data_IF_624088883421
#
_entry.id   IF_624088883421
#
_cell.length_a   1.000
_cell.length_b   1.000
_cell.length_c   1.000
_cell.angle_alpha   90.00
_cell.angle_beta   90.00
_cell.angle_gamma   90.00
#
_symmetry.space_group_name_H-M   'P 1'
#
loop_
_entity.id
_entity.type
_entity.pdbx_description
1 polymer ?
#
# COMPACT_ATOMS: atom_id res chain seq x y z
N UNK A 1 21.44 10.43 6.29
CA UNK A 1 21.48 9.19 6.41
C UNK A 1 20.28 8.89 7.42
N UNK A 2 20.85 9.11 8.87
CA UNK A 2 20.27 8.68 10.15
C UNK A 2 19.16 9.36 10.38
N UNK A 3 18.93 10.43 9.85
CA UNK A 3 17.06 10.91 9.90
C UNK A 3 16.22 10.65 9.40
N UNK A 4 16.41 9.93 7.76
CA UNK A 4 15.95 9.06 7.10
C UNK A 4 15.32 8.07 7.47
N UNK A 5 16.16 7.40 7.79
CA UNK A 5 16.13 6.05 8.26
C UNK A 5 15.12 5.78 9.43
N UNK A 6 15.55 6.72 10.64
CA UNK A 6 14.65 6.67 11.93
C UNK A 6 13.07 7.44 11.47
N UNK A 7 12.97 8.32 10.25
CA UNK A 7 11.79 8.84 10.36
C UNK A 7 11.19 7.57 9.53
N UNK A 8 11.72 6.54 8.64
CA UNK A 8 10.96 5.54 7.70
C UNK A 8 10.76 4.26 9.03
N UNK A 9 11.41 4.11 9.29
CA UNK A 9 11.10 3.33 10.54
C UNK A 9 10.12 3.45 11.69
N UNK A 10 10.00 4.81 12.30
CA UNK A 10 8.73 5.23 12.96
C UNK A 10 7.79 5.32 11.93
N UNK A 11 7.70 5.42 10.76
CA UNK A 11 6.37 5.25 10.11
C UNK A 11 5.74 4.22 10.05
N UNK A 12 6.72 3.26 9.86
CA UNK A 12 6.94 1.86 9.49
C UNK A 12 6.13 1.10 10.88
N UNK A 13 6.80 1.78 12.26
CA UNK A 13 5.78 1.22 13.08
C UNK A 13 4.17 1.78 13.42
N UNK A 14 3.84 3.25 12.99
CA UNK A 14 2.75 3.45 12.83
C UNK A 14 1.79 2.63 11.90
N UNK A 15 2.37 2.03 10.71
CA UNK A 15 1.70 1.55 9.51
C UNK A 15 1.63 0.11 10.22
N UNK A 16 2.51 -0.72 10.86
CA UNK A 16 2.10 -2.13 11.75
C UNK A 16 1.20 -2.01 12.64
N UNK A 17 1.11 -1.23 13.83
CA UNK A 17 0.33 -0.45 14.84
C UNK A 17 -1.17 -0.63 14.08
N UNK A 18 -1.45 0.48 12.99
CA UNK A 18 -2.99 0.35 12.27
C UNK A 18 -2.94 -0.70 11.51
N UNK A 19 -1.80 -1.76 10.96
CA UNK A 19 -2.62 -3.13 10.70
C UNK A 19 -2.88 -3.93 11.20
N UNK A 20 -2.35 -3.88 13.02
CA UNK A 20 -2.85 -4.87 13.85
C UNK A 20 -4.21 -4.59 14.40
N UNK A 21 -4.81 -3.50 14.20
CA UNK A 21 -5.69 -2.47 14.96
C UNK A 21 -7.01 -3.36 13.90
N UNK A 22 -7.10 -3.72 12.47
CA UNK A 22 -7.48 -3.94 11.44
C UNK A 22 -7.28 -5.51 11.43
N UNK A 23 -6.56 -6.19 11.88
CA UNK A 23 -6.37 -7.72 12.02
C UNK A 23 -7.43 -7.88 13.02
N UNK A 24 -6.91 -7.31 14.25
CA UNK A 24 -8.11 -7.64 15.44
C UNK A 24 -9.71 -7.58 15.48
N UNK A 25 -10.19 -6.83 14.16
CA UNK A 25 -11.57 -6.58 14.19
C UNK A 25 -11.87 -7.92 12.91
N UNK A 26 -10.67 -8.06 11.48
CA UNK A 26 -11.22 -8.93 10.51
C UNK A 26 -11.30 -9.91 11.03
N UNK A 27 -9.89 -10.95 11.57
CA UNK A 27 -9.98 -11.60 11.47
C UNK A 27 -10.33 -12.77 12.80
N UNK A 28 -11.16 -11.78 13.27
CA UNK A 28 -12.81 -12.56 14.18
C UNK A 28 -13.88 -13.16 13.23
N UNK A 29 -13.75 -12.61 12.11
CA UNK A 29 -14.75 -12.78 11.13
C UNK A 29 -14.70 -13.62 9.97
N UNK A 30 -13.31 -13.30 9.36
CA UNK A 30 -12.74 -13.94 8.07
C UNK A 30 -11.39 -14.85 8.39
N UNK A 31 -11.35 -16.01 7.33
CA UNK A 31 -10.03 -16.48 8.13
C UNK A 31 -9.22 -16.16 7.16
N UNK A 32 -7.81 -15.50 7.25
CA UNK A 32 -6.86 -15.20 6.14
C UNK A 32 -5.60 -15.67 6.82
N UNK A 33 -5.09 -15.94 5.41
CA UNK A 33 -4.02 -17.18 4.92
C UNK A 33 -2.92 -16.29 5.63
N UNK A 34 -2.77 -14.86 5.58
CA UNK A 34 -1.94 -13.94 6.03
C UNK A 34 -2.57 -12.71 7.23
N UNK A 35 -1.31 -12.67 8.01
CA UNK A 35 -2.04 -11.36 8.53
C UNK A 35 -1.94 -10.03 8.00
N UNK A 36 -2.89 -8.80 8.39
CA UNK A 36 -2.09 -7.46 7.38
C UNK A 36 -0.82 -7.29 7.73
N UNK A 37 -0.49 -7.14 9.21
CA UNK A 37 0.74 -7.05 9.81
C UNK A 37 1.77 -7.45 9.16
N UNK A 38 1.87 -8.61 9.00
CA UNK A 38 2.54 -9.42 8.22
C UNK A 38 3.13 -9.06 6.89
N UNK A 39 2.04 -8.93 5.81
CA UNK A 39 2.00 -8.32 4.78
C UNK A 39 2.56 -7.11 4.56
N UNK A 40 2.49 -6.00 5.17
CA UNK A 40 2.74 -4.85 5.72
C UNK A 40 3.96 -4.58 6.29
N UNK A 41 4.57 -5.66 7.28
CA UNK A 41 6.17 -6.23 7.27
C UNK A 41 7.26 -6.17 6.28
N UNK A 42 6.51 -7.19 5.39
CA UNK A 42 7.29 -7.94 4.53
C UNK A 42 7.58 -6.38 3.45
N UNK A 43 6.54 -5.70 2.81
CA UNK A 43 6.30 -4.75 1.68
C UNK A 43 7.73 -3.78 2.53
N UNK A 44 7.01 -3.16 3.98
CA UNK A 44 8.06 -2.12 4.32
C UNK A 44 9.61 -2.86 4.24
N UNK A 45 10.15 -3.69 4.63
CA UNK A 45 11.42 -4.33 4.90
C UNK A 45 11.49 -4.51 2.67
N UNK A 46 10.87 -4.75 1.84
CA UNK A 46 11.53 -4.79 0.57
C UNK A 46 11.37 -3.03 -0.05
N UNK A 47 10.37 -2.47 0.59
CA UNK A 47 10.62 -1.00 -0.08
C UNK A 47 11.65 -0.10 0.52
N UNK A 48 11.88 -0.69 1.31
CA UNK A 48 14.15 -0.23 2.22
C UNK A 48 14.82 -0.82 1.62
N UNK A 49 14.91 -1.75 0.59
CA UNK A 49 15.74 -2.47 -0.25
C UNK A 49 15.69 -1.80 -1.53
N UNK A 50 16.99 -0.65 -1.95
CA UNK A 50 16.69 0.03 -3.25
C UNK A 50 16.96 -0.64 -4.72
N UNK A 51 17.81 -2.06 -4.17
CA UNK A 51 17.46 -3.29 -5.60
C UNK A 51 15.83 -3.36 -5.93
N UNK A 52 15.27 -3.80 -5.23
CA UNK A 52 14.29 -4.31 -5.08
C UNK A 52 13.15 -3.28 -5.21
N UNK A 53 13.42 -2.00 -5.18
CA UNK A 53 12.14 -1.11 -5.06
C UNK A 53 12.68 -0.94 -6.94
N UNK A 54 14.05 -0.64 -7.07
CA UNK A 54 14.20 -0.36 -8.54
C UNK A 54 13.93 -0.86 -9.26
N UNK A 55 13.67 -2.08 -9.26
CA UNK A 55 13.63 -3.34 -9.96
C UNK A 55 11.70 -3.44 -10.70
N UNK A 56 10.75 -2.44 -9.45
CA UNK A 56 9.36 -2.48 -9.55
C UNK A 56 8.65 -0.99 -9.85
N UNK A 57 9.48 -0.09 -9.34
CA UNK A 57 9.38 0.98 -9.32
C UNK A 57 10.37 2.65 -10.35
N UNK A 58 11.46 2.16 -10.58
CA UNK A 58 12.42 2.39 -11.53
C UNK A 58 13.40 3.43 -9.97
N UNK A 59 14.34 3.92 -10.67
CA UNK A 59 15.34 4.33 -9.82
C UNK A 59 15.15 6.21 -9.61
N UNK A 60 14.27 6.48 -8.24
CA UNK A 60 14.10 7.73 -7.58
C UNK A 60 14.88 8.73 -7.88
N UNK A 61 16.26 8.51 -8.07
CA UNK A 61 17.68 9.39 -8.19
C UNK A 61 16.96 10.76 -9.12
N UNK A 62 15.86 10.65 -10.12
CA UNK A 62 16.11 11.29 -11.30
C UNK A 62 15.34 12.96 -10.46
N UNK A 63 15.94 13.89 -10.53
CA UNK A 63 15.62 15.36 -10.56
C UNK A 63 14.73 15.79 -12.24
N UNK A 64 13.86 14.66 -12.69
CA UNK A 64 13.32 15.04 -13.91
C UNK A 64 12.39 14.02 -13.95
N UNK A 65 11.10 14.35 -14.55
CA UNK A 65 9.62 13.80 -14.72
C UNK A 65 10.05 12.15 -15.29
N UNK A 66 9.62 11.15 -14.58
CA UNK A 66 10.20 9.74 -14.93
C UNK A 66 8.73 9.45 -15.49
N UNK A 67 8.36 9.07 -17.15
CA UNK A 67 7.11 8.67 -17.59
C UNK A 67 6.33 8.09 -17.33
N UNK A 68 6.96 7.01 -16.14
CA UNK A 68 5.77 5.88 -15.55
C UNK A 68 6.51 6.59 -13.89
N UNK A 69 5.56 7.06 -13.17
CA UNK A 69 5.86 7.72 -11.80
C UNK A 69 4.40 6.92 -10.61
N UNK A 70 4.06 5.83 -11.68
CA UNK A 70 3.25 5.31 -10.77
C UNK A 70 3.70 4.17 -10.01
N UNK A 71 4.12 4.87 -8.78
CA UNK A 71 5.17 3.76 -7.99
C UNK A 71 4.58 2.96 -6.50
N UNK A 72 4.99 2.72 -5.94
CA UNK A 72 4.62 1.35 -4.81
C UNK A 72 3.90 1.58 -4.10
N UNK A 73 2.91 2.54 -4.22
CA UNK A 73 1.35 2.93 -3.54
C UNK A 73 0.28 1.88 -3.77
N UNK A 74 0.60 1.66 -5.50
CA UNK A 74 -0.15 0.96 -6.49
C UNK A 74 -0.19 -0.70 -6.49
N UNK A 75 1.28 -0.94 -6.14
CA UNK A 75 1.36 -2.22 -5.72
C UNK A 75 1.29 -3.05 -4.76
N UNK A 76 1.50 -2.19 -3.70
CA UNK A 76 1.46 -1.91 -2.41
C UNK A 76 -0.15 -2.99 -1.99
N UNK A 77 -1.32 -1.95 -2.47
CA UNK A 77 -2.54 -1.49 -2.28
C UNK A 77 -3.09 -2.62 -3.30
N UNK A 78 -2.54 -3.16 -4.43
CA UNK A 78 -3.49 -4.39 -5.29
C UNK A 78 -2.78 -5.59 -4.29
N UNK A 79 -1.31 -5.73 -3.98
CA UNK A 79 -0.70 -6.33 -3.08
C UNK A 79 -1.42 -7.10 -2.12
N UNK A 80 -1.87 -6.08 -0.83
CA UNK A 80 -2.82 -6.30 0.16
C UNK A 80 -4.06 -6.85 -0.05
N UNK A 81 -4.63 -6.07 -1.29
CA UNK A 81 -6.08 -6.50 -1.86
C UNK A 81 -5.90 -7.83 -1.94
N UNK A 82 -5.22 -7.98 -2.75
CA UNK A 82 -5.35 -9.83 -2.98
C UNK A 82 -4.63 -10.80 -2.01
N UNK A 83 -3.88 -10.36 -0.92
CA UNK A 83 -3.25 -11.54 0.07
C UNK A 83 -4.38 -11.45 1.15
N UNK A 84 -5.31 -10.56 1.50
CA UNK A 84 -5.85 -9.95 2.67
C UNK A 84 -7.53 -9.76 2.80
N UNK A 85 -7.68 -10.83 2.01
CA UNK A 85 -9.69 -10.82 2.03
C UNK A 85 -10.18 -10.10 0.91
N UNK A 86 -9.55 -9.51 0.20
CA UNK A 86 -10.59 -8.72 -1.34
C UNK A 86 -11.28 -7.84 -0.66
N UNK A 87 -12.18 -7.83 -1.26
CA UNK A 87 -13.71 -7.20 -1.36
C UNK A 87 -14.61 -7.54 0.01
N UNK A 88 -14.07 -8.30 0.86
CA UNK A 88 -14.96 -8.67 2.08
C UNK A 88 -13.73 -7.72 3.10
N UNK A 89 -13.19 -7.39 3.06
CA UNK A 89 -12.31 -6.69 3.73
C UNK A 89 -12.55 -4.93 3.32
N UNK A 90 -11.82 -4.63 1.99
CA UNK A 90 -11.10 -3.54 1.51
C UNK A 90 -12.31 -2.94 0.52
N UNK A 91 -12.69 -1.66 0.58
CA UNK A 91 -13.05 -0.83 -0.23
C UNK A 91 -11.88 0.12 -1.16
N UNK A 92 -11.72 -0.40 -2.39
CA UNK A 92 -10.40 0.82 -3.10
C UNK A 92 -10.88 2.13 -3.00
N UNK A 93 -9.90 2.94 -2.78
CA UNK A 93 -10.04 4.44 -2.76
C UNK A 93 -8.84 5.31 -3.32
N UNK A 94 -9.43 6.17 -3.67
CA UNK A 94 -8.30 6.98 -4.75
C UNK A 94 -8.21 8.96 -3.72
N UNK A 95 -6.76 9.24 -3.94
CA UNK A 95 -7.17 10.50 -3.62
C UNK A 95 -7.94 11.46 -4.93
N UNK A 96 -8.31 12.14 -4.59
CA UNK A 96 -9.39 13.24 -5.52
C UNK A 96 -8.45 14.61 -5.65
N UNK A 97 -7.87 14.29 -6.77
CA UNK A 97 -6.65 15.74 -6.60
C UNK A 97 -6.98 16.77 -7.17
N UNK A 98 -8.09 17.26 -7.10
CA UNK A 98 -8.99 18.72 -7.84
C UNK A 98 -9.57 18.01 -8.86
N UNK A 99 -9.52 19.00 -10.27
CA UNK A 99 -10.36 18.69 -11.49
C UNK A 99 -8.93 17.73 -12.48
N UNK A 100 -8.32 16.96 -11.97
CA UNK A 100 -7.15 16.21 -12.35
C UNK A 100 -8.05 14.79 -12.60
N UNK A 101 -8.33 14.33 -13.59
CA UNK A 101 -9.35 13.11 -14.11
C UNK A 101 -9.01 12.18 -13.70
N UNK A 102 -7.87 11.43 -13.23
CA UNK A 102 -7.58 10.06 -12.71
C UNK A 102 -6.23 9.78 -11.58
N UNK A 103 -6.63 9.88 -10.72
CA UNK A 103 -5.73 9.63 -9.30
C UNK A 103 -5.77 8.06 -9.21
N UNK A 104 -4.42 7.09 -9.87
CA UNK A 104 -4.48 5.95 -9.25
C UNK A 104 -4.76 5.53 -7.54
N UNK A 105 -5.41 4.47 -7.76
CA UNK A 105 -5.74 3.93 -6.34
C UNK A 105 -4.26 4.00 -5.21
N UNK A 106 -4.67 4.89 -4.10
CA UNK A 106 -3.74 4.60 -3.45
C UNK A 106 -3.72 3.96 -1.50
N UNK A 107 -4.98 4.40 -1.85
CA UNK A 107 -5.29 3.29 -0.34
C UNK A 107 -6.33 2.54 0.01
N UNK A 108 -6.79 1.56 0.95
CA UNK A 108 -7.47 0.55 0.98
C UNK A 108 -8.63 1.32 2.08
N UNK A 109 -9.47 0.95 2.24
CA UNK A 109 -10.72 1.26 3.37
C UNK A 109 -10.92 0.27 4.06
N UNK A 110 -10.76 0.12 5.12
CA UNK A 110 -11.96 -1.11 5.66
C UNK A 110 -13.12 -1.35 5.38
N UNK A 111 -14.04 -2.12 4.99
CA UNK A 111 -15.43 -1.94 4.73
C UNK A 111 -16.15 -1.71 6.31
N UNK A 112 -16.19 -1.91 7.53
CA UNK A 112 -16.80 -2.30 8.25
C UNK A 112 -16.83 -0.65 9.69
N UNK A 113 -15.66 -0.45 9.14
CA UNK A 113 -15.36 0.71 10.30
C UNK A 113 -14.71 1.90 9.72
N UNK A 114 -14.46 1.95 8.05
CA UNK A 114 -13.94 2.66 7.71
C UNK A 114 -12.84 3.75 7.48
N UNK A 115 -11.75 2.92 7.84
CA UNK A 115 -10.22 3.19 8.31
C UNK A 115 -9.56 2.91 7.22
N UNK A 116 -8.98 3.85 7.01
CA UNK A 116 -8.16 3.97 5.78
C UNK A 116 -6.54 2.99 5.90
N UNK A 117 -6.45 2.38 5.54
CA UNK A 117 -4.95 1.91 5.18
C UNK A 117 -3.83 2.36 4.00
N UNK A 118 -2.62 2.58 3.98
CA UNK A 118 -1.52 2.52 3.40
C UNK A 118 -0.31 2.52 3.70
N UNK A 119 0.51 1.82 3.18
CA UNK A 119 1.75 1.06 3.59
C UNK A 119 2.59 2.11 3.26
N UNK A 120 2.09 3.05 2.17
CA UNK A 120 3.14 4.59 1.67
C UNK A 120 2.82 6.08 2.18
N UNK A 121 1.98 5.84 2.80
CA UNK A 121 1.31 7.33 3.81
C UNK A 121 2.33 8.19 4.22
N UNK A 122 3.40 7.52 4.44
CA UNK A 122 4.85 8.76 5.11
C UNK A 122 5.25 9.09 4.29
N UNK A 123 5.22 8.73 2.95
CA UNK A 123 5.59 9.84 1.99
C UNK A 123 5.07 11.30 1.77
N UNK A 124 3.67 11.16 2.24
CA UNK A 124 3.12 12.77 2.02
C UNK A 124 3.52 13.29 3.39
N UNK A 125 4.13 13.27 4.23
CA UNK A 125 4.26 13.85 5.79
C UNK A 125 5.45 15.17 5.31
N UNK A 126 5.20 16.17 5.68
CA UNK A 126 4.32 16.30 6.92
C UNK A 126 2.71 16.92 6.54
N UNK A 127 2.38 17.09 5.26
CA UNK A 127 1.27 16.89 4.73
C UNK A 127 0.04 15.56 5.35
N UNK A 128 -0.61 16.88 6.91
CA UNK A 128 -1.88 15.82 7.18
C UNK A 128 -2.77 16.24 6.38
N UNK A 129 -3.13 15.29 5.96
CA UNK A 129 -4.01 15.70 4.45
C UNK A 129 -5.19 15.93 4.57
N UNK A 130 -5.75 17.02 4.39
CA UNK A 130 -7.23 17.03 4.28
C UNK A 130 -7.76 17.03 3.06
N UNK A 131 -7.58 15.51 2.74
CA UNK A 131 -8.04 14.72 1.23
C UNK A 131 -9.63 14.51 1.63
N UNK A 132 -10.35 14.78 0.57
CA UNK A 132 -11.59 13.75 0.57
C UNK A 132 -11.64 12.80 0.23
N UNK A 133 -10.89 11.93 1.43
CA UNK A 133 -10.84 10.30 1.04
C UNK A 133 -12.41 9.71 1.14
N UNK A 134 -12.62 10.50 -0.08
CA UNK A 134 -14.33 9.86 -0.31
C UNK A 134 -14.67 9.75 -1.70
N UNK A 135 -13.80 9.67 -2.80
CA UNK A 135 -14.34 9.02 -3.87
C UNK A 135 -14.12 7.50 -4.10
N UNK A 136 -15.00 6.39 -3.74
CA UNK A 136 -14.60 5.02 -4.27
C UNK A 136 -14.39 4.90 -5.45
N UNK A 137 -13.61 3.97 -6.19
CA UNK A 137 -13.12 4.49 -7.28
C UNK A 137 -13.96 3.15 -8.39
N UNK A 138 -15.02 3.53 -9.07
CA UNK A 138 -15.72 2.98 -10.07
C UNK A 138 -14.63 1.59 -10.85
N UNK A 139 -13.67 1.48 -10.46
CA UNK A 139 -12.79 0.27 -10.98
C UNK A 139 -12.12 -0.65 -10.19
N UNK A 140 -12.61 -1.99 -10.81
CA UNK A 140 -12.05 -2.79 -10.13
C UNK A 140 -10.32 -3.18 -9.86
N UNK A 141 -9.93 -3.55 -8.77
CA UNK A 141 -8.78 -3.68 -8.45
C UNK A 141 -8.10 -4.46 -9.69
N UNK A 142 -8.57 -5.39 -10.08
CA UNK A 142 -8.27 -6.26 -11.29
C UNK A 142 -7.81 -5.99 -12.76
N UNK A 143 -8.61 -4.38 -12.76
CA UNK A 143 -8.49 -3.96 -13.53
C UNK A 143 -7.67 -2.76 -13.44
N UNK A 144 -6.83 -2.54 -12.97
CA UNK A 144 -6.11 -1.82 -12.42
C UNK A 144 -4.51 -2.27 -13.55
N UNK A 145 -4.11 -0.75 -14.02
CA UNK A 145 -2.87 -1.89 -14.75
C UNK A 145 -1.63 -1.15 -14.25
N UNK A 146 -0.75 -1.73 -13.74
CA UNK A 146 0.55 -1.66 -12.78
C UNK A 146 1.40 -2.96 -13.49
N UNK A 147 2.60 -1.89 -13.92
CA UNK A 147 3.31 -3.35 -14.84
C UNK A 147 3.92 -4.17 -13.39
N UNK A 148 4.39 -5.87 -13.69
CA UNK A 148 4.86 -6.10 -13.17
C UNK A 148 3.84 -6.63 -11.72
N UNK A 149 2.98 -6.72 -12.21
CA UNK A 149 1.84 -6.73 -10.55
C UNK A 149 1.90 -8.30 -9.89
N UNK A 150 1.87 -9.49 -11.13
CA UNK A 150 1.62 -10.69 -10.72
C UNK A 150 3.17 -11.18 -9.96
N UNK A 151 3.98 -10.86 -10.89
CA UNK A 151 5.49 -11.12 -10.06
C UNK A 151 5.86 -10.22 -9.00
N UNK A 152 5.56 -9.24 -8.60
CA UNK A 152 5.37 -8.05 -7.65
C UNK A 152 4.54 -9.13 -5.87
N UNK A 153 3.63 -9.03 -6.13
CA UNK A 153 3.00 -10.27 -5.85
C UNK A 153 3.42 -11.75 -5.31
N UNK A 154 3.79 -12.13 -6.19
CA UNK A 154 4.34 -13.40 -6.10
C UNK A 154 5.73 -13.45 -4.88
N UNK A 155 6.43 -12.49 -5.31
CA UNK A 155 7.57 -12.61 -4.57
C UNK A 155 7.43 -12.26 -3.41
N UNK A 156 6.47 -11.07 -2.83
CA UNK A 156 6.24 -10.95 -1.56
C UNK A 156 5.52 -12.18 -0.85
N UNK A 157 4.53 -12.66 -1.74
CA UNK A 157 4.19 -14.32 -0.75
C UNK A 157 4.92 -15.43 -0.59
N UNK A 158 6.31 -15.55 -1.33
CA UNK A 158 7.29 -16.12 -1.73
C UNK A 158 7.70 -15.78 -0.12
N UNK A 159 7.96 -14.58 0.67
CA UNK A 159 9.04 -14.21 1.51
C UNK A 159 7.64 -14.01 2.99
N UNK A 160 6.37 -13.95 2.50
CA UNK A 160 5.59 -14.39 3.98
C UNK A 160 5.66 -16.10 4.20
N UNK A 161 5.81 -16.91 3.02
CA UNK A 161 5.86 -18.33 3.35
C UNK A 161 6.64 -18.98 3.20
N UNK A 162 7.74 -17.93 4.45
CA UNK A 162 9.04 -18.64 4.83
C UNK A 162 9.06 -18.22 6.02
N UNK A 163 8.24 -17.65 6.84
CA UNK A 163 8.21 -16.89 7.74
C UNK A 163 7.33 -18.06 8.58
#
# INVERSE_FOLDING_TARGET
MNDYIKKYDAATQRVLAKAREIDRFALQEFDAQYTLYDISYVLRQKFKDHLFRDRYVGDMQFMGFTPYPKGFCALSTICIYNLYGGDEIWTPSAIKLGAWEYAPVVFLRDNRFDIPFDTTGDQFAPLRVPYELGTPINKRVRDMKTPNKERFIAEIKKELDRR
#
